data_IF_314626773630
#
_entry.id   IF_314626773630
#
_cell.length_a   1.000
_cell.length_b   1.000
_cell.length_c   1.000
_cell.angle_alpha   90.00
_cell.angle_beta   90.00
_cell.angle_gamma   90.00
#
_symmetry.space_group_name_H-M   'P 1'
#
loop_
_entity.id
_entity.type
_entity.pdbx_description
1 polymer ?
#
# COMPACT_ATOMS: atom_id res chain seq x y z
N UNK A 1 11.84 -6.80 11.29
CA UNK A 1 10.75 -6.12 10.93
C UNK A 1 10.95 -4.84 9.61
N UNK A 2 10.05 -4.83 8.98
CA UNK A 2 10.30 -3.69 8.08
C UNK A 2 9.95 -2.27 8.41
N UNK A 3 10.09 -1.06 8.10
CA UNK A 3 9.81 0.03 8.13
C UNK A 3 8.81 0.31 7.42
N UNK A 4 8.53 0.24 6.20
CA UNK A 4 7.43 0.13 5.32
C UNK A 4 7.23 -1.04 4.51
N UNK A 5 6.28 -1.16 3.48
CA UNK A 5 5.89 -2.07 2.51
C UNK A 5 5.08 -1.55 1.68
N UNK A 6 5.53 -2.21 0.38
CA UNK A 6 5.20 -1.70 -0.99
C UNK A 6 4.54 -3.21 -1.32
N UNK A 7 3.15 -2.84 -1.52
CA UNK A 7 2.03 -4.31 -1.20
C UNK A 7 1.47 -4.36 -3.09
N UNK A 8 1.68 -4.67 -3.89
CA UNK A 8 1.61 -5.39 -5.44
C UNK A 8 -0.31 -5.73 -5.25
N UNK A 9 -1.45 -5.37 -5.55
CA UNK A 9 -2.85 -6.01 -5.60
C UNK A 9 -2.56 -7.28 -7.09
N UNK A 10 -1.92 -6.87 -8.17
CA UNK A 10 -1.89 -7.51 -9.48
C UNK A 10 -1.32 -8.61 -9.16
N UNK A 11 -0.67 -9.44 -8.29
CA UNK A 11 -0.24 -10.72 -8.00
C UNK A 11 -0.87 -12.29 -9.16
N UNK A 12 -0.17 -12.47 -9.50
CA UNK A 12 -0.52 -14.68 -10.00
C UNK A 12 -0.53 -15.37 -8.70
N UNK A 13 -1.43 -15.63 -8.48
CA UNK A 13 -2.05 -16.37 -7.60
C UNK A 13 -2.58 -16.38 -6.44
N UNK A 14 -1.91 -15.13 -5.67
CA UNK A 14 -2.51 -14.58 -4.39
C UNK A 14 -3.10 -12.98 -4.86
N UNK A 15 -4.49 -12.98 -4.15
CA UNK A 15 -4.96 -11.84 -3.99
C UNK A 15 -4.02 -10.41 -2.96
N UNK A 16 -3.67 -9.64 -3.11
CA UNK A 16 -2.90 -8.84 -2.58
C UNK A 16 -4.09 -8.34 -1.45
N UNK A 17 -5.32 -8.09 -1.61
CA UNK A 17 -6.20 -7.63 -0.58
C UNK A 17 -6.10 -8.59 1.01
N UNK A 18 -6.24 -10.30 0.45
CA UNK A 18 -5.92 -11.04 1.58
C UNK A 18 -4.51 -10.93 2.19
N UNK A 19 -3.21 -10.45 1.74
CA UNK A 19 -2.54 -10.42 2.08
C UNK A 19 -1.96 -9.34 3.08
N UNK A 20 -3.07 -7.85 2.71
CA UNK A 20 -2.99 -6.51 3.50
C UNK A 20 -3.92 -6.72 5.09
N UNK A 21 -4.81 -8.01 4.26
CA UNK A 21 -5.71 -7.92 5.75
C UNK A 21 -4.85 -9.07 7.03
N UNK A 22 -3.92 -9.63 6.25
CA UNK A 22 -3.11 -10.76 6.68
C UNK A 22 -2.30 -9.95 7.87
N UNK A 23 -1.54 -8.78 7.00
CA UNK A 23 -0.79 -7.91 7.36
C UNK A 23 -1.11 -6.99 9.02
N UNK A 24 -2.18 -6.89 8.07
CA UNK A 24 -2.87 -5.93 9.37
C UNK A 24 -3.65 -6.74 10.48
N UNK A 25 -3.36 -7.98 10.54
CA UNK A 25 -4.16 -8.58 11.66
C UNK A 25 -2.65 -9.29 12.34
N UNK A 26 -1.43 -9.37 12.26
CA UNK A 26 0.17 -9.79 12.37
C UNK A 26 0.61 -8.47 13.55
N UNK A 27 0.27 -8.88 15.06
CA UNK A 27 1.11 -8.19 16.01
C UNK A 27 2.13 -7.61 15.81
N UNK A 28 2.79 -7.88 14.72
CA UNK A 28 4.16 -7.53 14.65
C UNK A 28 4.99 -6.34 13.70
N UNK A 29 3.51 -6.38 12.48
CA UNK A 29 3.61 -5.70 11.50
C UNK A 29 2.42 -4.82 11.43
N UNK A 30 1.18 -5.46 11.74
CA UNK A 30 0.16 -4.29 11.83
C UNK A 30 0.49 -2.86 11.83
N UNK A 31 1.43 -2.70 12.36
CA UNK A 31 1.74 -0.64 12.71
C UNK A 31 2.67 -0.14 11.42
N UNK A 32 3.22 -1.29 10.43
CA UNK A 32 3.74 -0.59 9.65
C UNK A 32 3.34 -0.40 8.59
N UNK A 33 3.94 1.22 7.88
CA UNK A 33 3.30 1.72 6.90
C UNK A 33 2.73 0.89 5.67
N UNK A 34 1.89 0.71 4.84
CA UNK A 34 1.79 -0.20 4.01
C UNK A 34 1.24 0.91 2.34
N UNK A 35 1.56 1.12 1.39
CA UNK A 35 1.45 1.33 0.20
C UNK A 35 1.05 0.51 -0.57
N UNK A 36 0.01 0.51 -1.37
CA UNK A 36 -0.84 -0.15 -2.23
C UNK A 36 -0.14 0.56 -3.43
N UNK A 37 0.59 -0.79 -4.24
CA UNK A 37 0.71 -0.65 -5.80
C UNK A 37 -0.16 -1.49 -6.54
N UNK A 38 -0.64 -0.83 -7.58
CA UNK A 38 -1.61 -1.37 -8.70
C UNK A 38 -1.71 -0.99 -9.82
N UNK A 39 -1.76 -1.55 -10.88
CA UNK A 39 -1.86 -1.50 -12.11
C UNK A 39 -3.41 -0.77 -12.63
N UNK A 40 -4.01 -0.96 -12.60
CA UNK A 40 -6.12 -0.34 -12.23
C UNK A 40 -6.11 0.62 -11.38
N UNK A 41 -6.26 1.54 -11.72
CA UNK A 41 -6.43 3.12 -11.49
C UNK A 41 -8.07 2.97 -11.82
N UNK A 42 -8.95 2.07 -11.35
CA UNK A 42 -10.65 2.23 -11.24
C UNK A 42 -10.55 2.99 -9.78
N UNK A 43 -11.54 4.06 -10.26
CA UNK A 43 -11.67 4.33 -8.61
C UNK A 43 -12.34 4.18 -7.44
N UNK A 44 -12.88 2.97 -7.83
CA UNK A 44 -13.12 1.59 -6.84
C UNK A 44 -12.22 1.34 -5.91
N UNK A 45 -10.59 0.91 -6.53
CA UNK A 45 -9.41 0.56 -5.91
C UNK A 45 -8.76 1.65 -5.16
N UNK A 46 -8.89 2.60 -6.13
CA UNK A 46 -7.85 3.77 -4.83
C UNK A 46 -9.12 3.77 -3.57
N UNK A 47 -10.75 4.02 -3.87
CA UNK A 47 -11.44 4.25 -2.93
C UNK A 47 -11.66 3.39 -1.23
N UNK A 48 -11.71 2.14 -1.79
CA UNK A 48 -11.34 0.82 -1.41
C UNK A 48 -10.02 0.74 -0.08
N UNK A 49 -8.71 1.14 -1.33
CA UNK A 49 -7.45 1.27 -0.27
C UNK A 49 -7.39 2.21 0.66
N UNK A 50 -7.86 3.31 0.28
CA UNK A 50 -7.25 4.53 0.99
C UNK A 50 -8.57 4.43 1.87
N UNK A 51 -9.63 4.78 1.73
CA UNK A 51 -10.83 4.98 2.45
C UNK A 51 -11.47 3.88 3.42
N UNK A 52 -11.55 2.42 3.09
CA UNK A 52 -12.57 1.58 3.20
C UNK A 52 -11.15 0.55 4.19
N UNK A 53 -9.91 0.28 4.03
CA UNK A 53 -8.79 -0.33 4.27
C UNK A 53 -7.90 0.25 5.23
N UNK A 54 -7.97 1.41 5.04
CA UNK A 54 -7.17 2.54 5.78
C UNK A 54 -5.68 2.05 5.41
N UNK A 55 -5.03 1.89 4.15
CA UNK A 55 -3.82 1.95 3.53
C UNK A 55 -2.92 3.45 4.11
N UNK A 56 -1.68 3.24 3.88
CA UNK A 56 -0.97 4.97 4.37
C UNK A 56 -0.65 5.99 2.95
N UNK A 57 -0.77 4.78 2.18
CA UNK A 57 -0.37 5.49 0.99
C UNK A 57 -0.84 4.29 -0.55
N UNK A 58 -0.48 5.08 -1.83
CA UNK A 58 -1.27 4.52 -2.53
C UNK A 58 -0.34 5.28 -4.26
N UNK A 59 0.16 3.83 -5.28
CA UNK A 59 1.11 4.27 -6.60
C UNK A 59 0.51 3.22 -7.80
N UNK A 60 0.11 4.31 -8.51
CA UNK A 60 -0.59 3.41 -9.98
C UNK A 60 0.72 3.31 -10.17
N UNK A 61 0.74 2.31 -11.38
CA UNK A 61 1.57 1.75 -12.33
C UNK A 61 0.92 2.18 -13.47
N UNK A 62 1.59 2.33 -14.86
CA UNK A 62 3.22 2.87 -14.50
C UNK A 62 3.98 4.07 -14.01
N UNK A 63 4.59 3.99 -13.32
CA UNK A 63 5.48 4.70 -12.02
C UNK A 63 6.82 5.29 -12.84
N UNK A 64 6.91 6.37 -12.86
CA UNK A 64 8.48 6.70 -12.66
C UNK A 64 9.28 6.73 -11.56
N UNK A 65 10.50 6.97 -11.41
CA UNK A 65 11.54 6.85 -10.20
C UNK A 65 11.30 8.00 -9.47
N UNK A 66 11.28 9.27 -10.01
CA UNK A 66 10.92 10.00 -9.01
C UNK A 66 9.36 9.93 -8.28
N UNK A 67 8.53 9.50 -8.69
CA UNK A 67 7.22 9.64 -8.38
C UNK A 67 7.06 8.12 -6.99
N UNK A 68 7.70 7.26 -7.61
CA UNK A 68 7.76 6.25 -6.42
C UNK A 68 8.58 6.83 -5.15
N UNK A 69 9.84 7.53 -5.03
CA UNK A 69 10.69 8.26 -4.52
C UNK A 69 9.67 9.15 -3.41
N UNK A 70 8.92 10.38 -3.90
CA UNK A 70 8.10 10.75 -3.51
C UNK A 70 6.86 10.31 -2.60
N UNK A 71 6.33 9.23 -3.41
CA UNK A 71 5.51 8.39 -2.33
C UNK A 71 5.40 8.07 -1.32
N UNK A 72 7.03 7.29 -1.54
CA UNK A 72 7.82 6.55 -0.23
C UNK A 72 7.86 7.97 0.70
N UNK A 73 8.00 8.78 0.53
CA UNK A 73 8.32 10.00 1.55
C UNK A 73 7.26 10.37 2.09
N UNK A 74 6.38 10.33 1.50
CA UNK A 74 4.91 10.73 1.53
C UNK A 74 4.17 9.82 2.99
N UNK A 75 5.01 8.18 2.74
CA UNK A 75 4.22 7.41 3.35
C UNK A 75 4.97 7.23 4.76
N UNK A 76 6.13 7.75 4.51
CA UNK A 76 7.14 8.02 6.05
C UNK A 76 6.66 9.01 6.95
N UNK A 77 6.18 10.06 6.49
CA UNK A 77 5.69 11.03 6.47
C UNK A 77 4.54 11.20 7.27
N UNK A 78 3.62 10.73 6.79
CA UNK A 78 2.61 10.33 7.11
C UNK A 78 2.28 9.20 8.61
N UNK A 79 3.43 8.57 8.45
CA UNK A 79 3.43 7.30 9.92
C UNK A 79 4.17 7.78 11.02
N UNK A 80 4.53 8.92 11.18
CA UNK A 80 5.01 9.70 11.99
C UNK A 80 3.93 10.64 12.98
N UNK A 81 2.61 10.70 12.59
CA UNK A 81 1.60 11.29 13.09
C UNK A 81 0.68 10.06 14.10
#
# INVERSE_FOLDING_TARGET
>A
RPDGILLDLTMPKVDGWEIFKMLRSDPEVKNVPVAILTAKSEPFDEMVGLHVMNADGYITKPFGKQELLDKTHELFDKGAK
#
